data_IF_668624067255
#
_entry.id   IF_668624067255
#
_cell.length_a   1.000
_cell.length_b   1.000
_cell.length_c   1.000
_cell.angle_alpha   90.00
_cell.angle_beta   90.00
_cell.angle_gamma   90.00
#
_symmetry.space_group_name_H-M   'P 1'
#
loop_
_entity.id
_entity.type
_entity.pdbx_description
1 polymer ?
#
# COMPACT_ATOMS: atom_id res chain seq x y z
N UNK A 1 43.10 -42.45 -11.13
CA UNK A 1 42.80 -41.90 -9.81
C UNK A 1 41.34 -42.43 -8.60
N UNK A 2 41.73 -42.51 -7.76
CA UNK A 2 40.30 -43.12 -6.72
C UNK A 2 40.33 -42.06 -5.57
N UNK A 3 39.42 -40.91 -5.62
CA UNK A 3 39.89 -40.14 -4.60
C UNK A 3 39.04 -41.07 -3.31
N UNK A 4 39.87 -40.65 -1.78
CA UNK A 4 39.35 -41.32 -0.65
C UNK A 4 37.85 -41.04 -0.60
N UNK A 5 36.87 -40.95 -0.16
CA UNK A 5 35.39 -40.95 0.44
C UNK A 5 35.70 -40.54 2.13
N UNK A 6 36.26 -39.39 2.46
CA UNK A 6 35.93 -38.83 3.83
C UNK A 6 34.49 -39.06 4.03
N UNK A 7 34.37 -40.21 5.17
CA UNK A 7 33.00 -40.00 6.18
C UNK A 7 33.66 -39.05 7.42
N UNK A 8 33.04 -38.00 6.96
CA UNK A 8 32.66 -37.13 7.87
C UNK A 8 31.71 -37.32 9.10
N UNK A 9 31.97 -37.67 10.79
CA UNK A 9 30.94 -37.54 11.64
C UNK A 9 30.02 -36.85 11.77
N UNK A 10 28.47 -37.21 12.01
CA UNK A 10 27.95 -36.10 12.54
C UNK A 10 28.24 -35.35 14.02
N UNK A 11 29.01 -35.82 14.57
CA UNK A 11 29.54 -35.50 15.61
C UNK A 11 30.45 -33.91 15.24
N UNK A 12 31.45 -34.07 14.23
CA UNK A 12 32.39 -33.41 13.61
C UNK A 12 31.55 -32.44 13.04
N UNK A 13 30.65 -32.34 12.25
CA UNK A 13 29.64 -31.23 11.52
C UNK A 13 29.09 -30.48 12.75
N UNK A 14 28.52 -31.28 13.77
CA UNK A 14 28.31 -30.50 15.12
C UNK A 14 29.32 -29.28 15.79
N UNK A 15 30.30 -30.36 16.25
CA UNK A 15 31.29 -29.51 16.78
C UNK A 15 31.44 -28.16 15.47
N UNK A 16 31.44 -28.51 14.28
CA UNK A 16 32.11 -27.27 13.72
C UNK A 16 30.73 -26.34 13.14
N UNK A 17 29.81 -26.41 13.70
CA UNK A 17 28.58 -25.66 13.39
C UNK A 17 28.83 -24.71 15.13
N UNK A 18 28.79 -25.35 15.72
CA UNK A 18 28.81 -24.63 17.17
C UNK A 18 30.37 -23.53 17.36
N UNK A 19 31.51 -24.08 16.81
CA UNK A 19 32.78 -23.17 16.34
C UNK A 19 32.44 -22.36 15.69
N UNK A 20 31.56 -22.16 14.63
CA UNK A 20 31.42 -21.03 13.90
C UNK A 20 30.32 -20.25 14.15
N UNK A 21 29.91 -20.62 14.75
CA UNK A 21 28.62 -19.26 16.10
C UNK A 21 29.45 -18.93 17.30
N UNK A 22 30.15 -19.66 17.37
CA UNK A 22 30.97 -18.94 18.45
C UNK A 22 31.96 -17.75 18.28
N UNK A 23 32.47 -17.89 17.35
CA UNK A 23 33.11 -17.24 16.46
C UNK A 23 32.63 -15.91 16.24
N UNK A 24 31.05 -16.08 15.43
CA UNK A 24 30.54 -15.36 14.74
C UNK A 24 29.98 -14.44 16.12
N UNK A 25 29.56 -14.67 16.94
CA UNK A 25 29.40 -14.11 18.33
C UNK A 25 30.57 -13.07 18.68
N UNK A 26 31.51 -13.73 18.59
CA UNK A 26 32.93 -13.33 19.12
C UNK A 26 33.40 -12.15 18.23
N UNK A 27 33.21 -12.36 17.33
CA UNK A 27 33.32 -10.86 16.29
C UNK A 27 32.43 -9.82 16.27
N UNK A 28 30.78 -10.57 17.09
CA UNK A 28 30.01 -9.30 16.92
C UNK A 28 30.81 -8.66 17.87
N UNK A 29 30.52 -8.89 19.44
CA UNK A 29 31.27 -8.48 20.65
C UNK A 29 32.67 -7.49 20.14
N UNK A 30 33.47 -7.96 19.91
CA UNK A 30 35.13 -7.53 19.56
C UNK A 30 34.71 -6.39 18.25
N UNK A 31 33.71 -5.89 17.67
CA UNK A 31 33.33 -5.11 16.51
C UNK A 31 31.96 -4.12 17.33
N UNK A 32 31.88 -3.29 18.61
CA UNK A 32 30.96 -2.29 18.54
C UNK A 32 31.75 -1.13 17.62
N UNK A 33 30.96 -1.31 16.58
CA UNK A 33 30.95 -0.19 15.64
C UNK A 33 29.72 1.47 16.81
N UNK A 34 30.34 1.82 17.54
CA UNK A 34 30.18 2.98 17.78
C UNK A 34 29.51 4.43 16.95
N UNK A 35 28.90 4.13 16.77
CA UNK A 35 28.03 5.55 16.41
C UNK A 35 27.83 6.42 17.15
N UNK A 36 29.02 6.87 17.36
CA UNK A 36 29.53 8.30 18.11
C UNK A 36 28.68 9.44 16.69
N UNK A 37 27.61 9.84 17.08
CA UNK A 37 26.86 11.07 16.39
C UNK A 37 27.43 12.43 16.78
N UNK A 38 28.74 12.50 15.86
CA UNK A 38 29.47 13.32 16.12
C UNK A 38 28.29 14.69 16.47
N UNK A 39 28.23 15.72 17.05
CA UNK A 39 27.26 17.25 17.22
C UNK A 39 27.17 17.95 16.42
N UNK A 40 26.23 18.02 15.61
CA UNK A 40 26.44 19.19 14.87
C UNK A 40 26.36 20.38 15.90
N UNK A 41 27.31 21.47 15.56
CA UNK A 41 27.02 22.64 15.95
C UNK A 41 25.86 23.50 15.28
N UNK A 42 24.75 23.72 16.13
CA UNK A 42 23.84 24.30 15.65
C UNK A 42 24.17 25.86 15.66
N UNK A 43 23.92 26.62 14.50
CA UNK A 43 25.00 28.36 14.43
C UNK A 43 23.78 29.10 15.29
N UNK A 44 23.91 29.90 15.70
CA UNK A 44 22.87 30.70 16.17
C UNK A 44 21.74 30.92 15.59
N UNK A 45 20.10 30.94 16.23
CA UNK A 45 19.37 31.41 15.89
C UNK A 45 19.19 32.92 14.85
N UNK A 46 19.81 33.31 13.47
CA UNK A 46 19.05 34.83 13.43
C UNK A 46 17.79 34.40 12.81
N UNK A 47 17.06 35.58 13.88
CA UNK A 47 15.74 35.54 13.89
C UNK A 47 15.40 36.27 12.36
N UNK A 48 14.50 35.76 11.22
CA UNK A 48 13.92 35.94 10.32
C UNK A 48 12.49 35.64 9.88
N UNK A 49 11.70 36.20 10.12
CA UNK A 49 10.24 36.83 9.31
C UNK A 49 10.04 35.82 8.87
N UNK A 50 9.03 35.48 9.11
CA UNK A 50 7.37 34.95 8.25
C UNK A 50 7.41 35.60 7.01
N UNK A 51 7.98 34.18 6.02
CA UNK A 51 7.42 34.70 4.47
C UNK A 51 7.54 32.75 4.25
N UNK A 52 6.97 31.91 4.27
CA UNK A 52 7.58 30.25 3.18
C UNK A 52 6.56 29.54 3.78
N UNK A 53 5.42 29.92 2.98
CA UNK A 53 3.50 28.66 3.32
C UNK A 53 3.17 29.18 1.59
N UNK A 54 4.11 29.55 0.51
CA UNK A 54 3.14 29.57 -1.16
C UNK A 54 4.05 28.81 -1.98
N UNK A 55 5.20 28.18 -1.70
CA UNK A 55 6.12 27.51 -2.75
C UNK A 55 6.20 25.91 -2.84
N UNK A 56 5.58 25.10 -1.75
CA UNK A 56 5.43 23.69 -1.92
C UNK A 56 4.46 23.34 -2.99
N UNK A 57 3.52 23.85 -2.77
CA UNK A 57 1.90 23.54 -4.09
C UNK A 57 1.91 23.05 -5.30
N UNK A 58 3.18 24.15 -5.98
CA UNK A 58 2.97 24.38 -7.43
C UNK A 58 3.60 23.49 -8.22
N UNK A 59 4.57 22.39 -7.24
CA UNK A 59 5.26 20.95 -7.87
C UNK A 59 4.92 19.96 -8.25
N UNK A 60 4.18 19.97 -7.27
CA UNK A 60 3.25 18.15 -7.02
C UNK A 60 2.39 17.35 -8.07
N UNK A 61 1.82 18.39 -8.94
CA UNK A 61 1.38 17.56 -9.99
C UNK A 61 1.97 18.12 -11.58
N UNK A 62 2.88 16.46 -11.69
CA UNK A 62 3.66 16.81 -13.02
C UNK A 62 3.21 16.97 -14.16
N UNK A 63 1.86 16.46 -14.24
CA UNK A 63 1.16 17.36 -15.35
C UNK A 63 -0.15 16.55 -15.19
N UNK A 64 -1.13 17.41 -16.33
CA UNK A 64 -2.51 17.15 -16.13
C UNK A 64 -2.88 16.09 -17.36
N UNK A 65 -3.18 15.30 -17.85
CA UNK A 65 -3.49 14.11 -19.05
C UNK A 65 -5.22 13.99 -18.96
N UNK A 66 -5.43 13.67 -20.44
CA UNK A 66 -6.97 13.42 -20.35
C UNK A 66 -6.64 12.03 -20.74
N UNK A 67 -7.49 11.28 -20.06
CA UNK A 67 -7.78 9.81 -20.28
C UNK A 67 -9.37 9.60 -20.52
N UNK A 68 -9.88 8.31 -21.83
CA UNK A 68 -11.24 7.86 -21.90
C UNK A 68 -11.09 7.03 -21.04
N UNK A 69 -12.32 6.82 -20.13
CA UNK A 69 -12.88 5.83 -19.08
C UNK A 69 -12.74 4.49 -20.25
N UNK A 70 -12.44 3.38 -19.77
CA UNK A 70 -12.67 1.99 -20.37
C UNK A 70 -12.95 1.08 -19.33
N UNK A 71 -14.38 0.22 -19.53
CA UNK A 71 -15.13 -0.26 -18.81
C UNK A 71 -15.66 0.27 -17.37
N UNK A 72 -16.82 -0.67 -17.29
CA UNK A 72 -18.15 -0.02 -16.17
C UNK A 72 -17.79 0.02 -14.50
N UNK A 73 -16.07 -0.26 -14.24
CA UNK A 73 -15.97 -0.34 -12.83
C UNK A 73 -16.87 1.03 -12.13
N UNK A 74 -16.46 2.26 -12.89
CA UNK A 74 -17.15 3.61 -11.51
C UNK A 74 -18.77 3.76 -11.90
N UNK A 75 -19.27 3.13 -13.02
CA UNK A 75 -21.20 3.31 -13.67
C UNK A 75 -21.46 3.83 -12.40
N UNK A 76 -21.81 5.05 -12.80
CA UNK A 76 -23.00 5.62 -11.78
C UNK A 76 -22.15 6.92 -11.04
N UNK A 77 -21.05 7.16 -11.41
CA UNK A 77 -20.44 8.04 -11.12
C UNK A 77 -19.26 8.87 -12.65
N UNK A 78 -18.62 7.90 -13.21
CA UNK A 78 -18.27 8.34 -14.40
C UNK A 78 -18.70 6.42 -15.37
N UNK A 79 -18.78 7.35 -16.53
CA UNK A 79 -19.32 6.46 -17.60
C UNK A 79 -18.17 5.72 -17.82
N UNK A 80 -18.23 4.56 -18.98
CA UNK A 80 -17.52 4.26 -19.86
C UNK A 80 -17.82 4.86 -21.32
N UNK A 81 -16.32 5.38 -22.08
CA UNK A 81 -16.29 6.54 -23.29
C UNK A 81 -16.55 8.24 -22.13
N UNK A 82 -16.24 8.49 -21.21
CA UNK A 82 -16.38 9.56 -21.16
C UNK A 82 -14.91 9.96 -20.92
N UNK A 83 -14.58 11.17 -20.58
CA UNK A 83 -13.96 12.09 -20.74
C UNK A 83 -13.25 12.30 -19.12
N UNK A 84 -12.04 11.76 -18.99
CA UNK A 84 -11.47 12.55 -17.51
C UNK A 84 -9.78 12.86 -17.42
N UNK A 85 -10.24 14.08 -16.62
CA UNK A 85 -8.28 14.61 -16.54
C UNK A 85 -7.94 14.09 -15.01
N UNK A 86 -6.73 13.31 -14.89
CA UNK A 86 -5.50 12.77 -14.72
C UNK A 86 -4.71 13.88 -14.03
N UNK A 87 -4.75 14.02 -12.49
CA UNK A 87 -3.09 14.97 -12.11
C UNK A 87 -1.89 14.02 -11.57
N UNK A 88 -1.96 13.66 -12.91
CA UNK A 88 -0.45 12.84 -12.18
C UNK A 88 0.65 13.39 -11.58
N UNK A 89 0.93 12.47 -10.63
CA UNK A 89 2.16 12.43 -9.44
C UNK A 89 1.23 13.70 -8.33
N UNK A 90 0.22 14.11 -8.30
CA UNK A 90 -0.77 14.80 -7.28
C UNK A 90 -0.13 13.87 -5.72
N UNK A 91 -0.09 12.69 -5.68
CA UNK A 91 0.14 11.78 -4.18
C UNK A 91 1.40 11.88 -3.68
N UNK A 92 1.78 12.54 -4.70
CA UNK A 92 3.95 13.17 -4.27
C UNK A 92 3.55 13.95 -2.95
N UNK A 93 2.64 15.22 -3.05
CA UNK A 93 2.72 15.69 -1.82
C UNK A 93 1.45 15.81 -1.18
N UNK A 94 0.98 14.83 -1.50
CA UNK A 94 -0.89 15.17 -1.24
C UNK A 94 -1.17 13.67 -0.48
N UNK A 95 -1.63 13.77 0.77
CA UNK A 95 -2.17 12.42 1.18
C UNK A 95 -3.47 12.13 0.38
N UNK A 96 -3.61 10.55 0.49
CA UNK A 96 -4.86 9.93 -0.23
C UNK A 96 -5.92 9.88 0.59
N UNK A 97 -6.84 10.76 0.17
CA UNK A 97 -8.50 10.80 0.68
C UNK A 97 -9.65 9.54 0.86
N UNK A 98 -9.82 9.15 1.59
CA UNK A 98 -11.71 8.78 1.39
C UNK A 98 -12.79 9.19 0.37
N UNK A 99 -12.66 8.81 -0.70
CA UNK A 99 -13.95 9.15 -1.46
C UNK A 99 -12.87 9.76 -2.78
N UNK A 100 -11.75 9.85 -3.09
CA UNK A 100 -10.48 9.96 -4.01
C UNK A 100 -10.60 9.00 -5.24
N UNK A 101 -10.77 9.50 -6.51
CA UNK A 101 -11.17 8.67 -7.47
C UNK A 101 -9.50 8.42 -8.07
N UNK A 102 -9.01 7.46 -8.47
CA UNK A 102 -7.65 7.44 -8.17
C UNK A 102 -7.36 6.61 -9.80
N UNK A 103 -5.92 6.74 -10.84
CA UNK A 103 -5.95 5.79 -11.06
C UNK A 103 -4.23 5.04 -10.95
N UNK A 104 -4.90 3.68 -10.49
CA UNK A 104 -3.84 2.72 -10.28
C UNK A 104 -2.94 1.53 -11.13
N UNK A 105 -1.97 1.70 -10.94
CA UNK A 105 -0.94 0.51 -12.07
C UNK A 105 -1.09 -0.44 -11.30
N UNK A 106 -2.14 -1.23 -12.04
CA UNK A 106 -2.13 -2.85 -11.80
C UNK A 106 -0.94 -3.75 -12.21
N UNK A 107 0.06 -4.02 -11.58
CA UNK A 107 0.42 -5.18 -12.79
C UNK A 107 0.47 -6.46 -13.60
N UNK A 108 -1.56 -6.59 -13.18
CA UNK A 108 -1.84 -7.90 -14.06
C UNK A 108 -2.52 -7.55 -14.84
N UNK A 109 -2.81 -5.43 -15.27
CA UNK A 109 -3.59 -5.32 -16.51
C UNK A 109 -2.54 -4.24 -17.55
N UNK A 110 -2.70 -4.76 -18.60
CA UNK A 110 -1.86 -4.07 -19.93
C UNK A 110 -2.46 -2.31 -18.99
N UNK A 111 -3.85 -1.49 -19.56
CA UNK A 111 -4.07 -0.39 -18.50
C UNK A 111 -4.47 -0.61 -17.26
N UNK A 112 -4.25 0.79 -17.10
CA UNK A 112 -4.74 0.83 -15.23
C UNK A 112 -5.93 1.16 -15.13
N UNK A 113 -6.01 0.65 -13.72
CA UNK A 113 -7.66 0.46 -13.93
C UNK A 113 -7.65 2.28 -12.84
N UNK A 114 -9.14 2.22 -12.85
CA UNK A 114 -9.96 3.74 -12.40
C UNK A 114 -10.33 2.82 -11.29
N UNK A 115 -10.37 3.57 -9.94
CA UNK A 115 -11.08 3.01 -8.42
C UNK A 115 -11.43 4.10 -7.50
N UNK A 116 -12.41 4.04 -6.34
CA UNK A 116 -12.48 4.84 -5.69
C UNK A 116 -11.65 4.39 -4.00
N UNK A 117 -11.03 5.12 -3.58
CA UNK A 117 -10.58 5.12 -2.10
C UNK A 117 -11.43 5.05 -1.60
N UNK A 118 -11.83 3.59 -0.39
CA UNK A 118 -12.29 3.30 0.57
C UNK A 118 -12.07 3.71 1.58
N UNK A 119 -10.31 3.44 2.15
CA UNK A 119 -10.41 3.42 3.31
C UNK A 119 -8.63 3.97 2.83
N UNK A 120 -8.06 4.52 3.72
CA UNK A 120 -6.58 4.97 3.87
C UNK A 120 -5.96 4.91 4.97
N UNK A 121 -4.80 4.70 5.51
CA UNK A 121 -3.58 4.65 6.68
C UNK A 121 -4.67 5.32 7.95
N UNK A 122 -4.15 4.31 8.50
CA UNK A 122 -5.10 4.47 10.08
C UNK A 122 -6.56 3.97 9.82
N UNK A 123 -6.86 4.16 8.81
CA UNK A 123 -8.80 3.55 8.98
C UNK A 123 -8.33 1.88 9.44
N UNK A 124 -9.51 1.77 10.32
CA UNK A 124 -9.88 0.55 10.70
C UNK A 124 -10.63 -0.21 9.63
N UNK A 125 -10.35 -1.60 9.03
CA UNK A 125 -11.31 -2.31 8.34
C UNK A 125 -11.32 -3.57 8.89
N UNK A 126 -12.62 -4.36 8.90
CA UNK A 126 -13.26 -5.68 9.23
C UNK A 126 -14.08 -6.19 8.04
N UNK A 127 -13.99 -7.42 7.92
CA UNK A 127 -14.70 -8.37 7.24
C UNK A 127 -15.67 -9.13 8.23
N UNK A 128 -17.08 -9.15 7.25
CA UNK A 128 -17.79 -9.48 8.50
C UNK A 128 -18.77 -10.47 7.37
N UNK A 129 -19.38 -11.50 7.86
CA UNK A 129 -20.35 -12.99 7.12
C UNK A 129 -21.61 -11.98 7.02
N UNK A 130 -22.01 -12.16 5.43
CA UNK A 130 -23.58 -11.76 5.65
C UNK A 130 -24.42 -12.79 4.65
N UNK A 131 -25.24 -13.16 4.65
CA UNK A 131 -25.69 -13.71 3.79
C UNK A 131 -25.46 -14.22 2.63
N UNK A 132 -25.04 -13.09 1.75
CA UNK A 132 -24.83 -13.45 0.39
C UNK A 132 -23.48 -13.51 -0.13
N UNK A 133 -22.78 -13.07 1.11
CA UNK A 133 -21.36 -13.51 0.60
C UNK A 133 -20.26 -12.97 2.29
N UNK A 134 -19.49 -11.74 2.08
CA UNK A 134 -18.62 -10.87 2.49
C UNK A 134 -19.08 -9.42 2.76
N UNK A 135 -19.47 -8.62 3.72
CA UNK A 135 -19.18 -7.31 3.60
C UNK A 135 -17.76 -6.92 4.03
N UNK A 136 -17.65 -5.50 3.89
CA UNK A 136 -16.35 -4.99 4.75
C UNK A 136 -16.60 -3.76 5.42
N UNK A 137 -16.53 -3.31 6.51
CA UNK A 137 -16.94 -2.55 7.65
C UNK A 137 -15.14 -1.44 7.52
N UNK A 138 -15.78 -0.25 7.34
CA UNK A 138 -14.87 0.85 7.37
C UNK A 138 -14.81 1.43 8.71
N UNK A 139 -14.09 1.65 9.60
CA UNK A 139 -14.27 2.83 11.13
C UNK A 139 -15.43 1.60 11.52
N UNK A 140 -16.37 0.69 11.53
CA UNK A 140 -16.99 0.41 12.08
C UNK A 140 -18.50 0.59 11.15
N UNK A 141 -17.97 0.75 10.00
CA UNK A 141 -19.31 1.25 9.48
C UNK A 141 -19.77 0.05 7.99
N UNK A 142 -20.21 -0.87 7.65
CA UNK A 142 -20.44 -1.46 6.23
C UNK A 142 -20.39 -0.08 5.34
N UNK A 143 -19.17 -0.75 4.40
CA UNK A 143 -18.79 -0.02 3.10
C UNK A 143 -19.88 -0.09 1.86
N UNK A 144 -20.57 1.18 1.76
CA UNK A 144 -21.09 1.07 0.37
C UNK A 144 -21.20 1.84 -0.84
N UNK A 145 -21.68 1.84 -1.88
CA UNK A 145 -21.05 2.04 -3.31
C UNK A 145 -22.01 3.66 -2.71
N UNK A 146 -21.87 4.20 -4.58
CA UNK A 146 -22.47 5.67 -4.56
C UNK A 146 -23.94 5.57 -4.74
N UNK A 147 -24.38 4.28 -4.20
CA UNK A 147 -26.26 4.47 -4.39
C UNK A 147 -26.59 3.66 -2.96
N UNK A 148 -25.66 4.18 -1.91
CA UNK A 148 -25.86 3.22 -0.85
C UNK A 148 -26.16 1.48 -0.58
N UNK A 149 -25.45 1.14 -1.88
CA UNK A 149 -25.53 -0.27 -1.64
C UNK A 149 -24.24 -0.94 -1.12
N UNK A 150 -24.38 -1.75 0.18
CA UNK A 150 -23.04 -2.83 0.89
C UNK A 150 -22.31 -3.24 -0.21
N UNK A 151 -21.23 -3.13 -0.29
CA UNK A 151 -19.96 -4.12 -0.99
C UNK A 151 -20.37 -5.76 -0.21
N UNK A 152 -20.47 -6.35 -1.39
CA UNK A 152 -20.68 -7.94 -1.30
C UNK A 152 -19.93 -8.52 -1.78
N UNK A 153 -19.04 -9.11 -1.83
CA UNK A 153 -17.72 -10.26 -1.76
C UNK A 153 -17.60 -11.36 -1.55
N UNK A 154 -16.99 -12.18 -2.62
CA UNK A 154 -17.16 -13.75 -2.66
C UNK A 154 -15.98 -14.44 -1.54
N UNK A 155 -15.97 -15.96 -1.29
CA UNK A 155 -14.84 -16.27 -0.54
C UNK A 155 -13.50 -16.05 -0.91
N UNK A 156 -12.77 -15.93 -2.26
CA UNK A 156 -12.33 -15.97 -2.75
C UNK A 156 -11.45 -14.14 -2.41
N UNK A 157 -12.68 -13.08 -2.43
CA UNK A 157 -12.38 -11.72 -1.91
C UNK A 157 -11.51 -11.50 -0.85
N UNK A 158 -12.65 -12.94 -0.10
CA UNK A 158 -12.62 -12.29 1.90
C UNK A 158 -11.29 -13.74 2.04
N UNK A 159 -10.63 -14.59 1.73
CA UNK A 159 -9.36 -15.13 1.22
C UNK A 159 -8.61 -14.12 0.92
N UNK A 160 -8.03 -13.41 0.34
CA UNK A 160 -7.44 -12.18 -0.17
C UNK A 160 -7.28 -11.11 0.73
N UNK A 161 -8.74 -10.31 1.60
CA UNK A 161 -8.35 -9.18 2.37
C UNK A 161 -8.40 -9.85 3.46
N UNK A 162 -9.03 -11.14 4.14
CA UNK A 162 -8.38 -11.57 5.37
C UNK A 162 -6.66 -11.58 5.50
N UNK A 163 -6.05 -11.79 4.57
CA UNK A 163 -4.93 -11.82 5.12
C UNK A 163 -4.27 -10.45 5.67
N UNK A 164 -4.82 -9.40 4.86
CA UNK A 164 -4.54 -8.26 5.34
C UNK A 164 -5.05 -7.70 6.69
N UNK A 165 -6.16 -7.62 6.83
CA UNK A 165 -6.58 -8.17 8.65
C UNK A 165 -6.04 -8.15 8.79
N UNK A 166 -5.62 -10.39 9.05
CA UNK A 166 -4.76 -10.66 10.08
C UNK A 166 -3.38 -9.95 10.29
N UNK A 167 -2.35 -9.61 8.96
CA UNK A 167 -1.17 -9.10 9.47
C UNK A 167 -1.25 -8.13 9.71
N UNK A 168 -2.02 -6.53 9.55
CA UNK A 168 -2.32 -5.57 9.84
C UNK A 168 -3.22 -5.46 11.12
N UNK A 169 -3.85 -6.47 11.99
CA UNK A 169 -4.88 -6.12 13.04
C UNK A 169 -6.11 -5.23 12.52
N UNK A 170 -6.17 -5.56 11.40
CA UNK A 170 -7.40 -4.61 10.61
C UNK A 170 -7.20 -3.27 10.87
N UNK A 171 -5.99 -2.42 10.87
CA UNK A 171 -5.42 -1.47 10.48
C UNK A 171 -4.41 -0.82 9.29
N UNK A 172 -5.25 -0.31 8.53
CA UNK A 172 -4.77 0.06 6.99
C UNK A 172 -3.38 1.04 7.42
N UNK A 173 -2.34 0.34 6.62
CA UNK A 173 -0.83 0.18 7.27
C UNK A 173 -0.57 1.70 6.69
N UNK A 174 0.99 2.26 7.03
CA UNK A 174 0.87 3.26 6.64
C UNK A 174 0.98 3.23 4.88
N UNK A 175 1.12 4.46 4.39
CA UNK A 175 1.35 4.60 2.73
C UNK A 175 0.61 3.46 2.04
N UNK A 176 -0.59 2.86 2.40
CA UNK A 176 -1.53 2.51 2.16
C UNK A 176 -2.92 2.18 1.59
N UNK A 177 -3.88 1.90 0.47
CA UNK A 177 -4.84 2.37 0.83
C UNK A 177 -6.04 0.97 0.17
N UNK A 178 -6.94 1.29 0.64
CA UNK A 178 -8.26 0.16 0.19
C UNK A 178 -9.15 0.45 -0.88
N UNK A 179 -8.99 0.23 -2.12
CA UNK A 179 -9.54 0.56 -3.69
C UNK A 179 -10.98 -0.14 -3.54
N UNK A 180 -11.87 0.33 -4.29
CA UNK A 180 -12.94 -0.86 -5.19
C UNK A 180 -13.61 0.07 -6.30
N UNK A 181 -13.95 -0.30 -6.64
CA UNK A 181 -14.75 -0.15 -7.88
C UNK A 181 -16.47 0.31 -7.41
N UNK A 182 -17.33 0.93 -8.04
CA UNK A 182 -18.87 1.28 -7.35
C UNK A 182 -19.73 0.17 -7.93
N UNK A 183 -19.33 -1.05 -9.05
CA UNK A 183 -20.38 -2.73 -8.23
C UNK A 183 -20.34 -3.08 -7.48
N UNK A 184 -21.32 -3.00 -6.11
CA UNK A 184 -21.25 -3.47 -5.06
C UNK A 184 -21.30 -4.91 -5.35
N UNK A 185 -21.13 -5.20 -6.29
CA UNK A 185 -21.22 -6.78 -6.41
C UNK A 185 -19.87 -7.23 -6.86
N UNK A 186 -18.33 -6.21 -6.88
CA UNK A 186 -17.28 -6.31 -6.69
C UNK A 186 -16.97 -5.87 -8.73
N UNK A 187 -15.45 -5.48 -8.68
CA UNK A 187 -15.18 -5.73 -9.67
C UNK A 187 -13.32 -6.30 -9.94
N UNK A 188 -12.63 -5.45 -10.56
CA UNK A 188 -10.88 -5.55 -10.39
C UNK A 188 -10.56 -4.78 -9.27
N UNK A 189 -10.21 -5.23 -8.01
CA UNK A 189 -10.46 -4.40 -6.90
C UNK A 189 -9.53 -4.89 -5.94
N UNK A 190 -9.40 -4.30 -4.59
CA UNK A 190 -8.80 -4.64 -3.43
C UNK A 190 -9.28 -6.06 -3.30
N UNK A 191 -10.35 -6.18 -3.10
CA UNK A 191 -11.14 -7.68 -3.10
C UNK A 191 -10.28 -8.77 -3.81
N UNK A 192 -9.76 -8.26 -4.74
CA UNK A 192 -9.09 -9.76 -5.81
C UNK A 192 -7.29 -9.05 -5.51
N UNK A 193 -6.59 -8.18 -5.08
CA UNK A 193 -5.65 -7.95 -5.63
C UNK A 193 -4.67 -7.35 -3.81
N UNK A 194 -5.59 -6.94 -2.67
CA UNK A 194 -5.58 -6.62 -1.82
C UNK A 194 -5.71 -5.06 -1.61
N UNK A 195 -4.44 -4.60 -0.76
CA UNK A 195 -4.47 -3.38 -0.30
C UNK A 195 -3.31 -2.81 -1.24
N UNK A 196 -3.29 -1.59 -1.84
CA UNK A 196 -2.32 -0.91 -2.24
C UNK A 196 -1.57 0.35 -1.91
N UNK A 197 0.08 0.50 -2.23
CA UNK A 197 0.87 1.24 -1.92
C UNK A 197 0.39 2.45 -2.76
N UNK A 198 0.60 3.64 -2.35
CA UNK A 198 0.29 5.05 -2.75
C UNK A 198 1.75 4.97 -3.45
N UNK A 199 2.78 4.74 -3.46
CA UNK A 199 3.63 4.82 -4.86
C UNK A 199 3.09 4.41 -6.16
N UNK A 200 2.29 3.12 -6.05
CA UNK A 200 1.27 3.01 -7.45
C UNK A 200 0.39 3.23 -8.02
N UNK A 201 -0.22 4.77 -7.40
CA UNK A 201 -0.82 5.67 -7.89
C UNK A 201 -0.41 6.69 -8.86
N UNK A 202 -0.79 6.09 -9.88
CA UNK A 202 -0.43 7.58 -11.17
C UNK A 202 -0.60 8.84 -10.80
N UNK A 203 -1.89 9.21 -10.39
CA UNK A 203 -2.66 10.34 -10.11
C UNK A 203 -4.05 10.29 -9.61
N UNK A 204 -4.72 11.57 -9.36
CA UNK A 204 -6.21 11.49 -8.83
C UNK A 204 -6.88 11.64 -9.92
N UNK A 205 -8.42 11.66 -10.22
CA UNK A 205 -9.04 12.05 -11.05
C UNK A 205 -9.89 13.22 -10.87
N UNK A 206 -10.11 14.18 -11.64
CA UNK A 206 -11.09 14.89 -11.76
C UNK A 206 -12.00 15.05 -12.96
N UNK A 207 -13.27 14.75 -13.07
CA UNK A 207 -14.61 14.28 -13.81
C UNK A 207 -15.63 15.22 -13.66
#
# INVERSE_FOLDING_TARGET
>A
MKFPKIKISFWQILTLVLILSLTGYLIYQLNPQSYEAKPRKIPPLAQTVETTQTIEEENCVTKTEEHIVRGDSLSGIIESGQTIKVLVGYYQCHEIQRGDIVIYNYAGSADPLIKIVKAVEADSFKLQKSENGWNILINGEIAKNSRGEPYIFNEQGYRMLSLYENDYKGIIPKDAALILGNAASGSLDSTRFGLIHKSDILGKVEY
#
